data_IF_582239830653
#
_entry.id   IF_582239830653
#
_cell.length_a   1.000
_cell.length_b   1.000
_cell.length_c   1.000
_cell.angle_alpha   90.00
_cell.angle_beta   90.00
_cell.angle_gamma   90.00
#
_symmetry.space_group_name_H-M   'P 1'
#
loop_
_entity.id
_entity.type
_entity.pdbx_description
1 polymer ?
#
# COMPACT_ATOMS: atom_id res chain seq x y z
N UNK A 1 -29.26 51.85 -0.92
CA UNK A 1 -30.23 52.17 -1.94
C UNK A 1 -30.72 53.48 -3.05
N UNK A 2 -29.98 52.90 -4.31
CA UNK A 2 -29.90 54.11 -4.70
C UNK A 2 -31.39 54.44 -5.94
N UNK A 3 -31.70 55.77 -5.55
CA UNK A 3 -33.03 55.74 -6.78
C UNK A 3 -32.68 56.80 -7.32
N UNK A 4 -33.14 56.12 -8.90
CA UNK A 4 -32.42 57.00 -10.35
C UNK A 4 -33.81 57.03 -10.96
N UNK A 5 -34.25 58.32 -11.23
CA UNK A 5 -35.28 59.11 -11.85
C UNK A 5 -35.35 58.98 -13.16
N UNK A 6 -35.45 57.85 -14.03
CA UNK A 6 -35.25 57.82 -15.82
C UNK A 6 -36.66 58.64 -16.02
N UNK A 7 -36.59 59.13 -17.16
CA UNK A 7 -37.33 60.29 -18.04
C UNK A 7 -37.49 59.24 -19.43
N UNK A 8 -38.49 59.30 -19.77
CA UNK A 8 -39.12 58.12 -21.05
C UNK A 8 -40.10 58.88 -21.66
N UNK A 9 -40.26 58.56 -22.69
CA UNK A 9 -41.25 58.69 -23.94
C UNK A 9 -41.65 57.87 -24.73
N UNK A 10 -43.05 57.77 -24.58
CA UNK A 10 -43.85 56.21 -25.48
C UNK A 10 -43.57 56.85 -26.65
N UNK A 11 -43.25 55.17 -27.74
CA UNK A 11 -43.55 55.30 -29.16
C UNK A 11 -44.40 54.75 -29.38
N UNK A 12 -45.06 54.82 -31.02
CA UNK A 12 -46.15 54.25 -31.57
C UNK A 12 -45.39 53.00 -31.90
N UNK A 13 -46.52 52.49 -32.68
CA UNK A 13 -46.22 50.58 -33.27
C UNK A 13 -45.23 51.57 -35.01
N UNK A 14 -44.92 52.57 -35.24
CA UNK A 14 -44.34 53.08 -36.34
C UNK A 14 -42.79 53.06 -35.74
N UNK A 15 -42.98 53.34 -34.80
CA UNK A 15 -41.47 53.49 -33.84
C UNK A 15 -41.38 55.14 -33.86
N UNK A 16 -42.53 55.60 -33.92
CA UNK A 16 -42.57 57.51 -33.53
C UNK A 16 -42.80 57.97 -31.95
N UNK A 17 -42.24 58.78 -31.77
CA UNK A 17 -42.66 59.69 -30.30
C UNK A 17 -43.89 60.22 -30.77
N UNK A 18 -44.70 59.37 -29.50
CA UNK A 18 -45.76 60.21 -29.04
C UNK A 18 -45.99 61.33 -28.52
N UNK A 19 -46.55 62.29 -28.89
CA UNK A 19 -46.78 63.78 -28.49
C UNK A 19 -48.19 63.95 -27.44
N UNK A 20 -47.86 65.05 -27.16
CA UNK A 20 -49.17 65.91 -27.09
C UNK A 20 -49.74 66.71 -27.94
N UNK A 21 -50.82 67.35 -27.56
CA UNK A 21 -51.37 68.07 -28.72
C UNK A 21 -50.66 69.54 -28.73
N UNK A 22 -50.51 69.53 -27.69
CA UNK A 22 -49.24 71.06 -28.54
C UNK A 22 -47.80 70.47 -28.83
N UNK A 23 -47.86 69.47 -29.52
CA UNK A 23 -46.57 68.60 -30.67
C UNK A 23 -44.93 68.54 -29.57
N UNK A 24 -44.87 68.71 -28.51
CA UNK A 24 -44.26 68.44 -27.02
C UNK A 24 -44.73 66.71 -26.77
N UNK A 25 -42.74 65.90 -26.54
CA UNK A 25 -42.91 64.56 -26.04
C UNK A 25 -43.91 64.55 -24.81
N UNK A 26 -44.47 63.61 -24.98
CA UNK A 26 -45.10 63.42 -23.80
C UNK A 26 -44.11 62.42 -22.84
N UNK A 27 -43.69 63.18 -22.12
CA UNK A 27 -42.35 62.67 -20.88
C UNK A 27 -43.17 62.04 -19.84
N UNK A 28 -42.99 60.75 -19.49
CA UNK A 28 -43.33 60.36 -18.52
C UNK A 28 -41.98 59.93 -17.68
N UNK A 29 -41.98 60.15 -16.39
CA UNK A 29 -41.48 59.35 -15.10
C UNK A 29 -41.29 58.25 -14.57
N UNK A 30 -40.67 57.68 -14.27
CA UNK A 30 -40.60 56.16 -13.82
C UNK A 30 -39.27 56.72 -12.66
N UNK A 31 -40.19 56.43 -11.10
CA UNK A 31 -39.19 55.72 -10.39
C UNK A 31 -38.55 54.79 -10.06
N UNK A 32 -36.88 54.18 -10.57
CA UNK A 32 -36.56 53.07 -10.15
C UNK A 32 -36.01 52.46 -9.08
N UNK A 33 -36.18 51.99 -7.86
CA UNK A 33 -35.33 51.19 -7.21
C UNK A 33 -33.97 50.26 -7.19
N UNK A 34 -32.75 51.05 -7.62
CA UNK A 34 -31.96 50.23 -7.98
C UNK A 34 -31.93 49.05 -6.73
N UNK A 35 -31.51 47.85 -6.35
CA UNK A 35 -31.50 46.94 -4.95
C UNK A 35 -29.85 47.41 -5.24
N UNK A 36 -29.30 47.00 -3.57
CA UNK A 36 -28.35 47.66 -3.33
C UNK A 36 -26.83 46.18 -3.81
N UNK A 37 -26.34 46.61 -4.87
CA UNK A 37 -25.34 45.77 -5.82
C UNK A 37 -24.39 45.10 -4.52
N UNK A 38 -24.11 46.06 -3.72
CA UNK A 38 -22.62 45.77 -3.00
C UNK A 38 -23.20 44.90 -1.78
N UNK A 39 -24.61 44.92 -1.60
CA UNK A 39 -25.06 43.96 -0.71
C UNK A 39 -24.74 42.11 -0.81
N UNK A 40 -25.27 42.20 -2.82
CA UNK A 40 -25.64 40.95 -3.25
C UNK A 40 -24.08 40.62 -3.81
N UNK A 41 -23.00 41.48 -4.10
CA UNK A 41 -21.76 41.23 -3.97
C UNK A 41 -21.43 40.76 -2.78
N UNK A 42 -21.10 40.93 -1.25
CA UNK A 42 -20.58 41.13 -0.56
C UNK A 42 -21.54 39.17 0.08
N UNK A 43 -22.40 38.95 -0.17
CA UNK A 43 -23.47 37.91 0.46
C UNK A 43 -22.95 36.85 -0.63
N UNK A 44 -22.13 37.39 -2.31
CA UNK A 44 -21.96 36.24 -3.65
C UNK A 44 -20.39 36.17 -3.14
N UNK A 45 -20.15 36.95 -2.26
CA UNK A 45 -18.18 36.77 -1.44
C UNK A 45 -18.51 35.46 -0.90
N UNK A 46 -19.22 36.18 -0.24
CA UNK A 46 -19.38 34.90 1.45
C UNK A 46 -19.56 33.45 1.07
N UNK A 47 -20.47 33.46 -0.18
CA UNK A 47 -21.02 31.97 -0.48
C UNK A 47 -19.67 31.14 -1.47
N UNK A 48 -19.12 32.46 -2.35
CA UNK A 48 -18.04 31.81 -2.49
C UNK A 48 -17.02 31.02 -1.31
N UNK A 49 -16.56 32.18 -0.53
CA UNK A 49 -15.61 31.39 0.71
C UNK A 49 -16.00 30.33 0.89
N UNK A 50 -17.35 30.12 1.25
CA UNK A 50 -17.81 29.35 2.29
C UNK A 50 -17.54 27.83 1.70
N UNK A 51 -17.79 27.88 0.22
CA UNK A 51 -18.17 26.64 -0.85
C UNK A 51 -16.69 26.80 -1.24
N UNK A 52 -15.81 27.39 -1.17
CA UNK A 52 -14.07 27.17 -1.34
C UNK A 52 -13.71 26.53 0.28
N UNK A 53 -14.03 26.81 1.18
CA UNK A 53 -13.83 26.32 2.32
C UNK A 53 -14.38 25.15 2.58
N UNK A 54 -15.36 24.71 2.25
CA UNK A 54 -16.17 23.16 1.80
C UNK A 54 -15.35 22.36 0.98
N UNK A 55 -15.01 22.60 -0.27
CA UNK A 55 -14.12 21.84 -1.00
C UNK A 55 -13.32 21.39 -0.48
N UNK A 56 -12.34 22.22 -0.01
CA UNK A 56 -10.69 22.12 0.68
C UNK A 56 -11.03 20.61 1.66
N UNK A 57 -12.20 21.05 2.81
CA UNK A 57 -12.32 20.05 3.86
C UNK A 57 -12.40 18.53 3.15
N UNK A 58 -13.35 18.74 1.95
CA UNK A 58 -13.60 17.51 1.22
C UNK A 58 -12.53 16.92 1.03
N UNK A 59 -11.18 17.59 -0.13
CA UNK A 59 -10.20 17.26 -0.71
C UNK A 59 -9.25 16.82 0.73
N UNK A 60 -9.00 17.41 1.89
CA UNK A 60 -8.29 16.94 2.98
C UNK A 60 -8.84 15.92 3.46
N UNK A 61 -10.36 15.63 3.50
CA UNK A 61 -11.04 14.15 4.03
C UNK A 61 -10.35 13.24 2.83
N UNK A 62 -10.77 13.22 1.34
CA UNK A 62 -10.46 12.26 0.13
C UNK A 62 -9.20 11.92 0.22
N UNK A 63 -7.98 12.51 0.24
CA UNK A 63 -6.55 12.35 0.47
C UNK A 63 -6.60 11.54 1.74
N UNK A 64 -6.95 12.34 3.06
CA UNK A 64 -6.79 11.08 4.03
C UNK A 64 -7.36 9.61 3.76
N UNK A 65 -8.62 9.72 3.55
CA UNK A 65 -9.14 8.10 3.50
C UNK A 65 -8.81 7.45 2.27
N UNK A 66 -8.17 8.14 1.16
CA UNK A 66 -6.59 7.70 -0.09
C UNK A 66 -5.96 6.55 0.78
N UNK A 67 -5.20 7.43 1.65
CA UNK A 67 -4.09 6.57 2.29
C UNK A 67 -4.41 5.86 3.49
N UNK A 68 -5.31 5.91 4.22
CA UNK A 68 -5.95 4.41 5.14
C UNK A 68 -6.47 3.38 3.86
N UNK A 69 -7.56 3.28 3.09
CA UNK A 69 -7.41 2.08 1.80
C UNK A 69 -6.10 1.70 1.82
N UNK A 70 -4.93 2.34 1.01
CA UNK A 70 -4.20 1.94 0.89
C UNK A 70 -2.92 1.01 2.17
N UNK A 71 -3.28 1.73 2.95
CA UNK A 71 -2.98 1.22 4.65
C UNK A 71 -3.49 -0.19 4.80
N UNK A 72 -4.82 -0.16 4.78
CA UNK A 72 -5.40 -1.34 5.22
C UNK A 72 -5.41 -2.64 3.96
N UNK A 73 -5.08 -2.02 2.59
CA UNK A 73 -4.83 -3.30 1.58
C UNK A 73 -3.41 -3.60 1.80
N UNK A 74 -2.38 -2.99 2.47
CA UNK A 74 -0.78 -3.29 2.47
C UNK A 74 -1.34 -4.26 3.43
N UNK A 75 -1.90 -4.12 4.60
CA UNK A 75 -1.96 -5.11 5.84
C UNK A 75 -2.79 -6.51 5.36
N UNK A 76 -3.96 -6.38 4.84
CA UNK A 76 -4.79 -7.40 4.20
C UNK A 76 -3.68 -8.44 3.34
N UNK A 77 -2.75 -8.06 2.67
CA UNK A 77 -1.83 -8.80 1.90
C UNK A 77 -1.20 -9.40 2.52
N UNK A 78 -0.41 -8.54 3.79
CA UNK A 78 0.53 -9.13 4.51
C UNK A 78 -0.18 -10.37 5.60
N UNK A 79 -1.54 -10.19 6.02
CA UNK A 79 -2.11 -11.46 6.85
C UNK A 79 -2.76 -12.38 5.69
N UNK A 80 -2.55 -12.47 4.78
CA UNK A 80 -2.85 -13.45 3.47
C UNK A 80 -1.46 -14.28 3.05
N UNK A 81 -0.26 -13.33 2.76
CA UNK A 81 0.85 -14.17 3.49
C UNK A 81 0.93 -14.47 4.26
N UNK A 82 0.88 -14.13 5.75
CA UNK A 82 1.14 -15.07 6.71
C UNK A 82 0.69 -16.55 6.84
N UNK A 83 -1.16 -16.13 6.73
CA UNK A 83 -1.48 -17.36 6.46
C UNK A 83 -1.53 -18.01 5.48
N UNK A 84 -0.88 -18.26 4.27
CA UNK A 84 -0.33 -19.19 3.81
C UNK A 84 0.95 -19.65 3.69
N UNK A 85 2.14 -18.60 4.92
CA UNK A 85 2.76 -19.46 5.14
C UNK A 85 2.71 -20.40 6.13
N UNK A 86 1.63 -20.26 7.34
CA UNK A 86 1.21 -20.84 8.35
C UNK A 86 0.82 -21.83 7.64
N UNK A 87 0.26 -22.09 6.74
CA UNK A 87 -0.31 -23.36 6.03
C UNK A 87 0.58 -23.96 5.87
N UNK A 88 1.83 -23.46 5.16
CA UNK A 88 2.74 -24.16 4.73
C UNK A 88 3.86 -24.71 5.57
N UNK A 89 3.90 -23.79 6.72
CA UNK A 89 4.38 -24.49 7.97
C UNK A 89 3.68 -25.94 8.36
N UNK A 90 2.36 -25.53 8.90
CA UNK A 90 1.54 -26.73 9.45
C UNK A 90 1.48 -27.80 8.80
N UNK A 91 1.62 -27.74 7.66
CA UNK A 91 1.38 -29.11 6.28
C UNK A 91 2.76 -29.87 6.87
N UNK A 92 2.44 -31.16 6.98
CA UNK A 92 3.63 -32.09 7.39
C UNK A 92 4.20 -32.57 6.48
N UNK A 93 2.90 -33.05 5.15
CA UNK A 93 3.70 -33.45 3.55
C UNK A 93 4.49 -32.77 3.40
N UNK A 94 4.23 -31.00 3.21
CA UNK A 94 5.32 -30.50 2.57
C UNK A 94 6.65 -30.43 3.23
N UNK A 95 6.86 -30.42 4.59
CA UNK A 95 7.79 -30.57 6.00
C UNK A 95 8.44 -32.10 5.35
N UNK A 96 7.55 -33.14 5.16
CA UNK A 96 8.23 -34.40 4.58
C UNK A 96 9.14 -34.07 3.14
N UNK A 97 8.65 -33.53 2.32
CA UNK A 97 9.01 -33.69 0.97
C UNK A 97 10.33 -32.39 0.92
N UNK A 98 10.16 -31.88 1.85
CA UNK A 98 11.48 -30.66 2.03
C UNK A 98 12.47 -31.52 2.83
N UNK A 99 12.64 -32.34 3.97
CA UNK A 99 13.09 -33.31 4.54
C UNK A 99 13.32 -34.56 3.42
N UNK A 100 13.27 -35.46 2.64
CA UNK A 100 13.46 -36.16 1.90
C UNK A 100 14.52 -35.23 0.62
N UNK A 101 13.98 -34.15 0.49
CA UNK A 101 14.63 -33.54 -0.65
C UNK A 101 16.08 -33.22 -0.08
N UNK A 102 16.66 -33.25 1.20
CA UNK A 102 17.57 -32.89 1.73
C UNK A 102 18.10 -34.20 2.78
N UNK A 103 17.94 -35.22 2.16
CA UNK A 103 18.31 -36.39 3.40
C UNK A 103 19.74 -36.73 2.54
N UNK A 104 20.95 -36.91 3.18
CA UNK A 104 22.47 -36.80 3.20
C UNK A 104 22.41 -38.21 3.46
N UNK A 105 21.15 -39.01 3.36
CA UNK A 105 21.66 -40.26 3.98
C UNK A 105 23.27 -41.22 3.20
N UNK A 106 22.67 -41.09 2.09
CA UNK A 106 23.29 -41.48 1.27
C UNK A 106 24.80 -41.02 1.20
N UNK A 107 25.00 -39.57 1.14
CA UNK A 107 26.12 -39.18 1.14
C UNK A 107 27.03 -39.24 2.17
N UNK A 108 26.38 -39.63 3.71
CA UNK A 108 26.98 -40.13 4.63
C UNK A 108 27.61 -41.33 4.55
N UNK A 109 27.13 -42.39 4.15
CA UNK A 109 26.98 -43.52 3.64
C UNK A 109 28.37 -43.77 2.76
N UNK A 110 27.87 -42.96 1.83
CA UNK A 110 29.15 -43.19 0.76
C UNK A 110 30.95 -42.59 1.91
N UNK A 111 30.78 -41.54 2.67
CA UNK A 111 31.75 -41.19 3.51
C UNK A 111 32.27 -42.21 3.98
N UNK A 112 31.29 -42.87 5.23
CA UNK A 112 31.97 -43.64 5.73
C UNK A 112 32.26 -44.85 5.03
N UNK A 113 32.24 -45.63 3.70
CA UNK A 113 32.64 -46.45 3.15
C UNK A 113 34.26 -46.04 3.03
N UNK A 114 34.09 -44.50 2.49
CA UNK A 114 35.65 -44.01 2.16
C UNK A 114 36.42 -43.53 3.52
N UNK A 115 36.02 -43.19 4.39
CA UNK A 115 37.01 -43.33 5.62
C UNK A 115 37.11 -44.93 6.16
N UNK A 116 36.45 -45.99 6.33
CA UNK A 116 36.71 -47.46 6.34
C UNK A 116 37.93 -47.80 5.42
N UNK A 117 37.74 -47.50 4.25
CA UNK A 117 38.70 -47.99 2.99
C UNK A 117 39.87 -47.21 3.27
N UNK A 118 40.51 -46.11 3.57
CA UNK A 118 41.41 -45.28 4.21
C UNK A 118 42.09 -45.62 5.56
N UNK A 119 41.21 -46.12 6.73
CA UNK A 119 41.33 -46.84 7.71
C UNK A 119 42.27 -47.74 7.56
N UNK A 120 41.62 -49.47 7.02
CA UNK A 120 42.18 -50.62 6.30
C UNK A 120 43.34 -50.09 5.84
N UNK A 121 43.99 -49.06 4.44
CA UNK A 121 45.04 -48.85 4.21
C UNK A 121 45.94 -48.15 5.29
N UNK A 122 45.75 -47.21 6.05
CA UNK A 122 46.39 -46.95 7.17
C UNK A 122 47.21 -48.25 7.97
N UNK A 123 46.37 -49.37 8.30
CA UNK A 123 46.48 -50.07 8.74
C UNK A 123 47.48 -51.28 8.44
N UNK A 124 46.93 -51.69 6.91
CA UNK A 124 47.97 -51.90 6.11
C UNK A 124 49.66 -51.37 5.89
N UNK A 125 49.89 -50.12 6.21
CA UNK A 125 50.85 -49.02 5.97
C UNK A 125 51.75 -49.43 7.35
N UNK A 126 50.91 -49.41 8.34
CA UNK A 126 51.14 -49.36 9.55
C UNK A 126 51.71 -51.23 9.79
N UNK A 127 50.96 -51.97 9.64
CA UNK A 127 52.22 -53.66 9.87
C UNK A 127 52.93 -53.61 8.77
N UNK A 128 53.44 -52.90 7.75
CA UNK A 128 54.47 -53.02 6.43
C UNK A 128 55.69 -52.31 7.46
N UNK A 129 55.40 -51.15 8.44
CA UNK A 129 56.58 -50.67 8.61
C UNK A 129 57.31 -51.02 10.02
N UNK A 130 56.34 -51.93 10.66
CA UNK A 130 56.59 -52.07 12.11
C UNK A 130 57.00 -53.31 12.06
N UNK A 131 57.47 -54.40 10.67
CA UNK A 131 57.85 -55.78 10.46
C UNK A 131 56.85 -56.54 11.60
N UNK A 132 55.38 -56.71 10.90
CA UNK A 132 54.64 -57.57 10.90
C UNK A 132 53.96 -58.03 12.47
N UNK A 133 53.53 -57.11 13.23
CA UNK A 133 53.13 -57.10 14.82
C UNK A 133 52.43 -55.67 14.59
N UNK A 134 50.60 -55.93 14.51
CA UNK A 134 49.78 -54.49 14.54
C UNK A 134 50.25 -54.11 15.97
N UNK A 135 50.06 -53.22 16.00
CA UNK A 135 50.06 -52.52 17.77
C UNK A 135 48.21 -52.95 18.07
N UNK A 136 47.62 -53.63 18.60
CA UNK A 136 46.60 -53.49 19.23
C UNK A 136 46.52 -52.23 20.22
N UNK A 137 46.40 -51.39 19.98
CA UNK A 137 45.65 -50.59 21.21
C UNK A 137 44.29 -50.69 21.72
N UNK A 138 43.69 -51.21 22.35
CA UNK A 138 42.68 -51.28 22.83
C UNK A 138 41.54 -50.42 21.93
N UNK A 139 40.63 -50.97 21.32
CA UNK A 139 39.09 -50.63 20.91
C UNK A 139 38.28 -50.04 22.11
N UNK A 140 39.14 -48.67 23.09
CA UNK A 140 37.99 -47.36 23.48
C UNK A 140 37.08 -47.36 22.96
N UNK A 141 36.25 -48.21 22.90
CA UNK A 141 34.46 -47.93 21.93
C UNK A 141 34.37 -45.91 22.63
N UNK A 142 34.56 -45.08 21.99
CA UNK A 142 34.36 -43.68 21.64
C UNK A 142 32.79 -44.11 21.00
N UNK A 143 32.25 -44.45 21.57
CA UNK A 143 30.67 -44.09 20.77
C UNK A 143 30.70 -42.81 21.37
N UNK A 144 31.09 -41.97 20.23
CA UNK A 144 30.71 -40.45 19.77
C UNK A 144 29.35 -40.47 20.14
N UNK A 145 28.55 -40.45 21.68
CA UNK A 145 27.38 -40.36 21.92
C UNK A 145 27.03 -38.72 21.44
N UNK A 146 26.25 -39.34 19.86
CA UNK A 146 25.75 -38.14 18.77
C UNK A 146 24.41 -38.01 19.39
N UNK A 147 23.68 -38.33 20.37
CA UNK A 147 22.37 -38.24 20.87
C UNK A 147 21.94 -36.78 21.27
N UNK A 148 22.70 -36.14 21.60
CA UNK A 148 22.90 -34.53 21.78
C UNK A 148 22.93 -33.17 20.40
N UNK A 149 23.17 -33.27 19.85
CA UNK A 149 23.24 -32.52 18.97
C UNK A 149 22.25 -31.68 18.53
N UNK A 150 21.02 -32.02 18.10
CA UNK A 150 19.56 -31.39 17.90
C UNK A 150 18.85 -30.79 18.60
N UNK A 151 19.13 -30.76 20.02
CA UNK A 151 18.32 -30.23 20.85
C UNK A 151 18.64 -28.78 21.11
N UNK A 152 18.47 -27.83 20.66
CA UNK A 152 18.40 -26.23 21.07
C UNK A 152 17.92 -25.54 20.05
#
# INVERSE_FOLDING_TARGET
MALKNVKYFLINEDNEPIKNEDGSLDIKTAEIILENTDEVEEFNASNLENSNQQITELQTKNNELTSQIEQQTIQLKQIEIIDFINFLTDNEEFKNVLLKSYDITDDIEVIKTQLQSVYDELIKVQTVNTGGVPKTKEKQNNILDTDNVFNK
#
